data_IF_166162494237
#
_entry.id   IF_166162494237
#
_cell.length_a   1.000
_cell.length_b   1.000
_cell.length_c   1.000
_cell.angle_alpha   90.00
_cell.angle_beta   90.00
_cell.angle_gamma   90.00
#
_symmetry.space_group_name_H-M   'P 1'
#
loop_
_entity.id
_entity.type
_entity.pdbx_description
1 polymer ?
#
# COMPACT_ATOMS: atom_id res chain seq x y z
N UNK A 1 -8.54 -22.43 -2.62
CA UNK A 1 -9.00 -21.72 -2.69
C UNK A 1 -8.02 -20.76 -3.29
N UNK A 2 -6.80 -20.77 -2.87
CA UNK A 2 -5.47 -19.83 -3.50
C UNK A 2 -5.16 -20.14 -4.55
N UNK A 3 -5.02 -21.85 -4.64
CA UNK A 3 -4.68 -22.48 -6.44
C UNK A 3 -5.99 -21.80 -7.29
N UNK A 4 -7.04 -22.25 -6.85
CA UNK A 4 -8.60 -21.90 -7.80
C UNK A 4 -8.11 -20.15 -8.25
N UNK A 5 -7.53 -19.40 -7.51
CA UNK A 5 -7.60 -17.77 -8.12
C UNK A 5 -6.28 -18.07 -8.72
N UNK A 6 -4.89 -18.62 -8.21
CA UNK A 6 -4.07 -18.99 -9.51
C UNK A 6 -4.41 -19.61 -11.19
N UNK A 7 -5.25 -20.76 -10.90
CA UNK A 7 -5.52 -21.61 -12.12
C UNK A 7 -6.72 -20.41 -12.95
N UNK A 8 -7.38 -19.33 -12.56
CA UNK A 8 -8.06 -18.67 -12.86
C UNK A 8 -7.04 -17.43 -13.78
N UNK A 9 -6.30 -17.25 -12.86
CA UNK A 9 -5.39 -15.73 -13.33
C UNK A 9 -4.28 -16.54 -14.65
N UNK A 10 -4.03 -18.26 -14.45
CA UNK A 10 -3.55 -18.59 -15.48
C UNK A 10 -4.54 -18.47 -16.84
N UNK A 11 -5.53 -19.38 -16.99
CA UNK A 11 -6.39 -19.05 -18.02
C UNK A 11 -6.72 -17.65 -18.60
N UNK A 12 -6.73 -16.43 -17.56
CA UNK A 12 -6.64 -15.12 -18.05
C UNK A 12 -5.61 -14.97 -19.15
N UNK A 13 -4.15 -15.59 -18.50
CA UNK A 13 -2.75 -15.34 -19.29
C UNK A 13 -3.16 -16.24 -20.56
N UNK A 14 -3.25 -17.42 -20.36
CA UNK A 14 -2.98 -18.34 -21.63
C UNK A 14 -4.10 -17.65 -22.87
N UNK A 15 -5.50 -16.93 -22.03
CA UNK A 15 -6.56 -16.27 -23.31
C UNK A 15 -5.82 -15.27 -23.60
N UNK A 16 -5.36 -14.70 -23.19
CA UNK A 16 -4.40 -13.06 -23.85
C UNK A 16 -3.17 -13.72 -24.99
N UNK A 17 -2.34 -14.35 -24.09
CA UNK A 17 -1.05 -14.93 -25.00
C UNK A 17 -1.79 -15.53 -26.41
N UNK A 18 -3.19 -16.94 -26.19
CA UNK A 18 -4.00 -17.42 -27.58
C UNK A 18 -4.28 -16.66 -28.59
N UNK A 19 -4.93 -14.93 -28.07
CA UNK A 19 -5.76 -13.92 -28.93
C UNK A 19 -4.12 -13.15 -29.40
N UNK A 20 -3.17 -13.29 -28.93
CA UNK A 20 -1.58 -12.10 -28.88
C UNK A 20 -2.28 -10.58 -28.48
N UNK A 21 -3.01 -10.32 -27.64
CA UNK A 21 -3.23 -9.04 -26.97
C UNK A 21 -1.89 -9.14 -25.98
N UNK A 22 -0.80 -9.86 -25.68
CA UNK A 22 -0.29 -9.77 -24.12
C UNK A 22 0.83 -8.36 -24.77
N UNK A 23 1.03 -8.34 -25.65
CA UNK A 23 1.97 -7.12 -26.24
C UNK A 23 1.26 -5.87 -25.60
N UNK A 24 -0.44 -5.81 -25.80
CA UNK A 24 -0.79 -4.52 -25.70
C UNK A 24 -1.55 -4.52 -25.06
N UNK A 25 -1.32 -5.12 -23.44
CA UNK A 25 -2.61 -5.22 -22.42
C UNK A 25 -1.23 -5.36 -21.00
N UNK A 26 -1.55 -4.12 -20.04
CA UNK A 26 -1.13 -4.62 -18.81
C UNK A 26 -1.46 -5.26 -18.07
N UNK A 27 -1.11 -6.24 -17.37
CA UNK A 27 -1.76 -6.99 -16.11
C UNK A 27 -1.09 -7.00 -15.05
N UNK A 28 -2.50 -6.51 -14.28
CA UNK A 28 -1.74 -6.46 -12.35
C UNK A 28 -2.59 -7.04 -11.70
N UNK A 29 -1.93 -7.66 -10.71
CA UNK A 29 -2.27 -7.98 -9.79
C UNK A 29 -1.98 -7.68 -8.51
N UNK A 30 -2.71 -7.52 -7.35
CA UNK A 30 -2.88 -6.53 -6.51
C UNK A 30 -3.82 -7.01 -5.30
N UNK A 31 -4.15 -7.53 -3.58
CA UNK A 31 -4.71 -8.09 -2.96
C UNK A 31 -5.30 -6.42 -2.82
N UNK A 32 -6.08 -6.52 -1.90
CA UNK A 32 -6.81 -5.47 -1.35
C UNK A 32 -6.63 -4.97 -0.02
N UNK A 33 -6.33 -6.14 1.18
CA UNK A 33 -5.84 -5.89 1.91
C UNK A 33 -4.95 -7.09 2.81
N UNK A 34 -4.15 -7.35 3.90
CA UNK A 34 -4.04 -8.30 4.30
C UNK A 34 -4.72 -9.42 4.46
N UNK A 35 -4.20 -10.95 4.59
CA UNK A 35 -4.91 -12.15 4.90
C UNK A 35 -5.56 -11.86 6.31
N UNK A 36 -6.71 -12.38 6.27
CA UNK A 36 -7.64 -12.28 7.51
C UNK A 36 -7.22 -13.73 8.19
N UNK A 37 -6.21 -13.72 8.65
CA UNK A 37 -5.58 -14.73 9.87
C UNK A 37 -6.68 -15.86 10.50
N UNK A 38 -7.98 -15.46 11.05
CA UNK A 38 -9.24 -16.29 11.45
C UNK A 38 -9.75 -16.95 10.62
N UNK A 39 -9.45 -17.22 9.00
CA UNK A 39 -9.89 -17.88 8.49
C UNK A 39 -8.50 -18.57 7.71
N UNK A 40 -7.76 -18.69 8.66
CA UNK A 40 -6.44 -19.42 8.21
C UNK A 40 -5.76 -18.69 7.26
N UNK A 41 -5.63 -17.66 6.73
CA UNK A 41 -4.67 -17.13 5.62
C UNK A 41 -3.43 -16.70 6.44
N UNK A 42 -2.46 -16.39 5.60
CA UNK A 42 -1.15 -16.18 5.85
C UNK A 42 -0.63 -14.99 5.60
N UNK A 43 0.02 -13.80 6.43
CA UNK A 43 1.39 -12.86 5.90
C UNK A 43 2.09 -13.21 5.93
N UNK A 44 2.91 -14.49 5.97
CA UNK A 44 4.72 -14.86 6.35
C UNK A 44 4.70 -14.42 7.69
N UNK A 45 5.64 -13.50 7.80
CA UNK A 45 6.15 -12.96 9.10
C UNK A 45 5.93 -11.38 9.47
N UNK A 46 5.28 -11.07 8.65
CA UNK A 46 4.43 -9.44 8.91
C UNK A 46 3.33 -9.89 10.18
N UNK A 47 3.64 -9.01 10.68
CA UNK A 47 2.54 -8.61 12.38
C UNK A 47 1.34 -8.01 12.01
N UNK A 48 0.23 -9.25 12.44
CA UNK A 48 -0.85 -8.94 11.98
C UNK A 48 -1.87 -9.34 11.01
N UNK A 49 -2.94 -9.16 10.60
CA UNK A 49 -3.17 -9.26 9.06
C UNK A 49 -4.80 -8.56 8.90
N UNK A 50 -5.72 -8.72 8.26
CA UNK A 50 -7.18 -8.14 7.94
C UNK A 50 -7.45 -7.44 9.07
N UNK A 51 -7.60 -5.96 9.08
CA UNK A 51 -7.79 -4.68 10.11
C UNK A 51 -6.82 -4.54 10.66
N UNK A 52 -5.87 -4.93 10.38
CA UNK A 52 -4.20 -4.35 11.24
C UNK A 52 -3.75 -2.91 10.90
N UNK A 53 -3.12 -2.14 11.13
CA UNK A 53 -2.88 -1.17 10.51
C UNK A 53 -1.09 -1.62 10.70
N UNK A 54 -0.99 -2.69 11.73
CA UNK A 54 0.41 -3.22 11.19
C UNK A 54 0.77 -3.85 9.45
N UNK A 55 2.40 -4.29 9.37
CA UNK A 55 2.24 -4.73 8.14
C UNK A 55 1.75 -5.16 7.40
N UNK A 56 1.72 -6.71 7.91
CA UNK A 56 0.54 -7.73 7.49
C UNK A 56 -0.88 -7.48 7.15
N UNK A 57 -1.34 -6.53 7.81
CA UNK A 57 -2.43 -6.05 7.65
C UNK A 57 -2.85 -5.02 6.26
N UNK A 58 -1.65 -4.51 5.99
CA UNK A 58 -2.11 -3.25 5.04
C UNK A 58 -0.92 -3.43 3.75
N UNK A 59 0.53 -4.20 3.94
CA UNK A 59 1.38 -4.58 2.93
C UNK A 59 0.74 -6.05 2.39
N UNK A 60 0.77 -5.69 1.51
CA UNK A 60 0.09 -6.73 0.04
C UNK A 60 1.40 -7.14 -1.11
N UNK A 61 1.14 -8.45 -1.49
CA UNK A 61 1.29 -8.70 -2.69
C UNK A 61 0.68 -7.93 -4.02
N UNK A 62 2.15 -7.25 -4.70
CA UNK A 62 1.42 -6.58 -5.83
C UNK A 62 2.59 -6.98 -7.08
N UNK A 63 2.04 -7.17 -8.11
CA UNK A 63 2.88 -7.59 -9.51
C UNK A 63 2.16 -6.53 -10.86
N UNK A 64 2.92 -6.45 -11.54
CA UNK A 64 2.58 -5.58 -12.97
C UNK A 64 3.00 -6.09 -14.10
N UNK A 65 2.60 -6.83 -14.94
CA UNK A 65 3.16 -7.15 -16.28
C UNK A 65 2.75 -6.65 -17.46
N UNK A 66 4.10 -5.96 -18.25
CA UNK A 66 3.59 -5.11 -19.49
C UNK A 66 4.65 -5.78 -20.37
N UNK A 67 4.55 -6.56 -21.48
CA UNK A 67 5.65 -7.66 -21.90
C UNK A 67 6.10 -6.29 -22.87
N UNK A 68 7.64 -6.63 -23.34
CA UNK A 68 8.38 -5.70 -23.87
C UNK A 68 8.60 -4.20 -23.08
N UNK A 69 7.72 -3.95 -22.07
CA UNK A 69 7.76 -2.56 -21.30
C UNK A 69 8.26 -2.92 -20.13
N UNK A 70 8.51 -4.04 -19.67
CA UNK A 70 8.86 -4.18 -17.93
C UNK A 70 9.59 -5.20 -18.18
N UNK A 71 10.73 -5.20 -17.32
CA UNK A 71 11.81 -5.89 -17.61
C UNK A 71 11.32 -7.30 -16.37
N UNK A 72 11.48 -8.69 -17.52
CA UNK A 72 10.91 -9.78 -16.62
C UNK A 72 11.84 -9.56 -15.38
N UNK A 73 11.25 -10.46 -14.53
CA UNK A 73 11.40 -10.54 -13.14
C UNK A 73 12.08 -9.90 -12.07
N UNK A 74 11.69 -8.23 -12.68
CA UNK A 74 11.70 -6.93 -11.89
C UNK A 74 11.12 -7.19 -10.71
N UNK A 75 12.12 -6.45 -9.76
CA UNK A 75 11.83 -5.66 -8.50
C UNK A 75 11.31 -4.40 -8.32
N UNK A 76 10.76 -3.90 -7.30
CA UNK A 76 10.95 -2.77 -6.70
C UNK A 76 10.65 -2.37 -5.34
N UNK A 77 11.15 -1.28 -4.74
CA UNK A 77 11.83 -1.18 -3.47
C UNK A 77 10.95 0.68 -3.30
N UNK A 78 10.24 0.77 -4.20
CA UNK A 78 9.47 2.46 -3.78
C UNK A 78 8.06 1.86 -3.04
N UNK A 79 7.93 3.17 -2.43
CA UNK A 79 6.49 3.06 -1.25
C UNK A 79 5.63 3.60 -2.00
N UNK A 80 4.56 2.23 -2.48
CA UNK A 80 3.94 2.74 -3.17
C UNK A 80 2.39 2.25 -2.30
N UNK A 81 1.16 2.72 -3.13
CA UNK A 81 -0.27 2.17 -2.79
C UNK A 81 -1.34 2.02 -4.01
N UNK A 82 -2.21 1.31 -3.42
CA UNK A 82 -3.00 1.12 -4.51
C UNK A 82 -3.73 2.28 -5.31
N UNK A 83 -3.69 3.15 -4.46
CA UNK A 83 -3.92 4.65 -5.05
C UNK A 83 -3.28 5.36 -6.18
N UNK A 84 -1.81 4.87 -6.26
CA UNK A 84 -0.80 5.68 -7.58
C UNK A 84 -1.36 4.57 -8.93
N UNK A 85 -2.12 3.88 -8.66
CA UNK A 85 -2.59 2.61 -10.11
C UNK A 85 -3.43 3.85 -10.87
N UNK A 86 -4.16 4.84 -9.88
CA UNK A 86 -5.20 6.08 -10.91
C UNK A 86 -3.56 6.55 -11.91
N UNK A 87 -3.20 7.79 -10.97
CA UNK A 87 -2.41 8.63 -12.31
C UNK A 87 -1.33 7.66 -12.66
N UNK A 88 -0.94 6.50 -12.51
CA UNK A 88 0.23 5.89 -13.62
C UNK A 88 -1.20 5.29 -14.75
N UNK A 89 -2.26 5.22 -14.42
CA UNK A 89 -3.01 4.61 -15.67
C UNK A 89 -3.28 6.30 -16.61
N UNK A 90 -3.42 7.19 -15.89
CA UNK A 90 -3.69 8.26 -16.41
C UNK A 90 -3.01 8.83 -17.49
N UNK A 91 -1.50 8.04 -17.16
CA UNK A 91 -0.26 8.98 -17.96
C UNK A 91 -0.10 7.52 -18.81
N UNK A 92 -0.38 6.22 -18.90
CA UNK A 92 -0.46 5.67 -19.83
C UNK A 92 -1.46 6.00 -20.87
N UNK A 93 -2.75 6.05 -20.58
CA UNK A 93 -3.89 7.00 -21.44
C UNK A 93 -3.18 8.20 -22.18
N UNK A 94 -2.87 8.75 -21.49
CA UNK A 94 -2.76 10.12 -21.81
C UNK A 94 -4.04 10.77 -21.44
N UNK A 95 -4.61 10.40 -20.02
CA UNK A 95 -5.78 10.94 -19.64
C UNK A 95 -5.59 12.25 -19.13
N UNK A 96 -6.69 13.75 -19.21
CA UNK A 96 -6.69 14.31 -18.55
C UNK A 96 -7.38 14.36 -17.42
N UNK A 97 -6.41 14.50 -15.98
CA UNK A 97 -6.46 14.70 -14.55
C UNK A 97 -7.10 16.08 -14.27
N UNK A 98 -7.99 16.37 -14.31
CA UNK A 98 -8.56 17.57 -13.76
C UNK A 98 -8.52 18.39 -12.02
N UNK A 99 -8.62 17.34 -11.51
CA UNK A 99 -8.83 17.51 -9.64
C UNK A 99 -7.29 16.88 -9.57
N UNK A 100 -6.91 17.07 -7.74
CA UNK A 100 -6.06 16.65 -7.16
C UNK A 100 -5.96 15.08 -7.06
N UNK A 101 -4.98 14.32 -6.79
CA UNK A 101 -5.17 13.18 -6.97
C UNK A 101 -3.67 13.06 -5.54
N UNK A 102 -4.04 11.51 -4.71
CA UNK A 102 -2.76 11.24 -3.21
C UNK A 102 -2.38 10.53 -3.77
N UNK A 103 -2.74 9.75 -4.94
CA UNK A 103 -1.56 8.98 -5.92
C UNK A 103 -0.40 8.99 -6.47
N UNK A 104 0.54 8.51 -6.37
CA UNK A 104 1.97 9.44 -7.74
C UNK A 104 1.55 8.49 -8.46
N UNK A 105 2.28 8.88 -9.75
CA UNK A 105 2.55 7.93 -11.33
C UNK A 105 3.70 7.35 -10.95
N UNK A 106 3.68 6.01 -11.11
CA UNK A 106 5.05 4.89 -10.94
C UNK A 106 5.56 4.38 -12.29
N UNK A 107 4.95 5.02 -13.30
CA UNK A 107 5.65 4.68 -14.32
C UNK A 107 7.40 4.73 -14.46
N UNK A 108 7.80 5.94 -13.33
CA UNK A 108 9.24 6.07 -13.90
C UNK A 108 10.11 4.73 -13.19
N UNK A 109 9.44 4.18 -12.36
CA UNK A 109 10.06 2.91 -11.49
C UNK A 109 9.77 1.93 -12.22
N UNK A 110 8.55 1.47 -13.02
CA UNK A 110 8.46 0.39 -13.62
C UNK A 110 9.75 0.31 -14.68
N UNK A 111 10.35 1.14 -15.46
CA UNK A 111 11.46 0.96 -16.48
C UNK A 111 12.27 1.45 -16.14
N UNK A 112 12.95 1.13 -14.56
CA UNK A 112 14.13 1.60 -13.87
C UNK A 112 14.51 0.43 -13.30
N UNK A 113 16.00 -0.55 -13.15
CA UNK A 113 16.08 -1.56 -12.45
C UNK A 113 16.26 -0.95 -10.76
N UNK A 114 16.31 -1.46 -9.88
CA UNK A 114 16.07 -1.15 -8.34
C UNK A 114 17.36 -0.54 -8.07
N UNK A 115 18.67 -1.43 -8.79
CA UNK A 115 20.11 -0.30 -8.45
C UNK A 115 19.86 1.06 -8.97
N UNK A 116 19.18 1.54 -9.67
CA UNK A 116 19.32 2.73 -10.46
C UNK A 116 17.84 3.26 -9.89
N UNK A 117 17.20 2.59 -8.96
CA UNK A 117 16.09 3.49 -8.33
C UNK A 117 16.59 4.62 -7.56
N UNK A 118 16.49 6.00 -7.63
CA UNK A 118 16.77 6.76 -6.22
C UNK A 118 15.61 6.44 -5.46
N UNK A 119 15.85 6.10 -4.26
CA UNK A 119 14.51 5.40 -3.08
C UNK A 119 13.76 6.56 -2.78
N UNK A 120 14.50 7.95 -3.44
CA UNK A 120 13.89 8.74 -2.35
C UNK A 120 12.52 9.60 -2.95
N UNK A 121 11.51 8.56 -2.87
CA UNK A 121 10.22 9.46 -3.19
C UNK A 121 10.03 9.44 -1.86
N UNK A 122 10.25 11.04 -0.78
CA UNK A 122 9.94 11.25 0.42
C UNK A 122 8.44 11.41 0.33
N UNK A 123 7.57 10.21 0.08
CA UNK A 123 6.30 10.65 0.76
C UNK A 123 5.96 10.06 1.76
N UNK A 124 4.08 10.68 1.85
CA UNK A 124 3.48 10.50 3.26
C UNK A 124 2.44 9.13 2.67
N UNK A 125 2.59 8.43 3.41
CA UNK A 125 1.41 7.10 3.14
C UNK A 125 0.67 6.50 4.54
N UNK A 126 -0.76 7.01 4.92
CA UNK A 126 -1.90 6.99 5.50
C UNK A 126 -2.57 5.95 5.13
N UNK A 127 -2.88 5.47 6.13
CA UNK A 127 -4.39 3.97 6.60
C UNK A 127 -4.97 4.24 7.24
N UNK A 128 -6.50 4.69 7.15
CA UNK A 128 -7.31 4.91 7.99
C UNK A 128 -8.57 3.65 8.14
N UNK A 129 -8.74 2.88 9.49
CA UNK A 129 -9.94 2.48 9.39
C UNK A 129 -11.11 2.88 10.05
N UNK A 130 -12.08 3.17 10.02
CA UNK A 130 -13.36 3.49 10.84
C UNK A 130 -14.30 2.35 11.20
N UNK A 131 -14.69 1.83 12.24
CA UNK A 131 -15.64 0.81 12.48
C UNK A 131 -16.62 0.79 13.48
N UNK A 132 -17.28 0.03 13.52
CA UNK A 132 -18.83 0.16 14.39
C UNK A 132 -18.31 -0.86 15.82
N UNK A 133 -18.69 -1.08 16.30
CA UNK A 133 -19.07 -2.35 17.59
C UNK A 133 -18.43 -2.00 18.55
N UNK A 134 -17.52 -2.85 18.85
CA UNK A 134 -16.31 -2.05 19.88
C UNK A 134 -15.53 -1.13 20.35
N UNK A 135 -15.68 -0.71 18.76
CA UNK A 135 -14.84 0.49 18.24
C UNK A 135 -15.63 1.94 18.41
N UNK A 136 -17.14 1.96 18.19
CA UNK A 136 -18.09 3.23 18.90
C UNK A 136 -18.09 3.91 17.58
N UNK A 137 -17.38 3.88 16.08
CA UNK A 137 -17.30 4.24 15.20
C UNK A 137 -16.04 5.16 15.47
N UNK A 138 -15.18 5.07 16.25
CA UNK A 138 -14.30 5.78 16.05
C UNK A 138 -13.29 4.88 15.02
N UNK A 139 -11.74 6.20 14.77
CA UNK A 139 -11.31 5.56 13.66
C UNK A 139 -9.51 4.73 14.74
N UNK A 140 -8.64 4.30 14.03
CA UNK A 140 -7.50 4.65 14.05
C UNK A 140 -6.58 4.06 12.97
N UNK A 141 -5.15 4.58 13.03
CA UNK A 141 -4.66 5.01 11.76
C UNK A 141 -3.08 4.29 12.03
N UNK A 142 -2.15 4.75 10.59
CA UNK A 142 -1.10 5.06 10.51
C UNK A 142 -0.74 5.78 9.14
N UNK A 143 0.36 6.30 9.92
CA UNK A 143 1.42 6.96 8.38
C UNK A 143 2.84 6.46 8.60
N UNK A 144 3.16 6.47 7.13
CA UNK A 144 4.85 6.12 6.70
C UNK A 144 4.99 6.91 6.15
N UNK A 145 6.28 7.73 6.54
CA UNK A 145 7.52 8.62 5.49
C UNK A 145 8.28 8.11 6.03
N UNK A 146 9.20 7.77 5.11
CA UNK A 146 10.52 7.22 4.65
C UNK A 146 10.65 5.63 5.15
N UNK A 147 11.25 5.81 6.16
CA UNK A 147 11.69 3.97 6.84
C UNK A 147 10.76 4.55 8.20
N UNK A 148 10.34 5.07 8.40
CA UNK A 148 9.45 5.24 9.78
C UNK A 148 8.07 5.50 9.69
N UNK A 149 7.26 4.57 10.36
CA UNK A 149 6.15 4.39 10.75
C UNK A 149 5.56 4.46 12.07
N UNK A 150 4.36 5.84 12.18
CA UNK A 150 3.59 5.85 13.47
C UNK A 150 2.15 4.96 13.33
N UNK A 151 1.79 4.23 13.96
CA UNK A 151 0.28 3.46 14.05
C UNK A 151 -0.39 3.25 15.26
N UNK A 152 -1.81 3.43 15.14
CA UNK A 152 -2.33 2.64 16.31
C UNK A 152 -3.08 1.63 15.72
N UNK A 153 -2.92 0.24 16.64
CA UNK A 153 -3.99 -0.65 15.89
C UNK A 153 -5.49 -0.62 16.53
N UNK A 154 -5.69 0.13 17.67
CA UNK A 154 -6.85 0.37 18.09
C UNK A 154 -7.30 1.91 18.18
N UNK A 155 -8.34 2.41 18.38
CA UNK A 155 -9.04 4.03 18.21
C UNK A 155 -8.06 4.54 20.24
N UNK A 156 -8.10 3.41 20.82
CA UNK A 156 -7.94 3.21 22.16
C UNK A 156 -6.79 3.60 22.57
N UNK A 157 -5.52 2.66 21.54
CA UNK A 157 -4.51 2.36 21.97
C UNK A 157 -3.58 3.61 21.90
N UNK A 158 -2.41 3.48 22.12
CA UNK A 158 -1.42 4.55 21.70
C UNK A 158 -1.00 4.36 21.00
N UNK A 159 -0.19 5.19 19.94
CA UNK A 159 0.51 5.38 18.95
C UNK A 159 2.11 4.67 19.05
N UNK A 160 2.51 3.68 18.47
CA UNK A 160 3.43 3.11 18.37
C UNK A 160 4.71 3.42 16.78
N UNK A 161 5.55 3.50 17.12
CA UNK A 161 6.57 3.78 16.19
C UNK A 161 7.21 2.78 16.34
N UNK A 162 8.14 2.56 14.80
CA UNK A 162 9.29 1.53 14.21
C UNK A 162 9.36 2.25 12.93
N UNK A 163 10.71 1.68 13.35
CA UNK A 163 11.49 1.55 11.80
C UNK A 163 10.92 0.10 10.68
N UNK A 164 10.35 0.41 9.21
CA UNK A 164 10.21 -0.36 8.86
C UNK A 164 11.60 -0.88 8.41
N UNK A 165 12.78 -0.27 7.61
CA UNK A 165 13.67 -0.67 6.89
C UNK A 165 14.20 -1.69 7.76
N UNK A 166 14.67 -1.85 9.29
CA UNK A 166 15.30 -2.06 10.08
C UNK A 166 14.87 -3.52 10.69
N UNK A 167 12.90 -3.15 11.53
CA UNK A 167 12.39 -4.09 11.86
C UNK A 167 11.02 -3.83 11.14
N UNK A 168 11.09 -4.80 9.79
CA UNK A 168 9.81 -4.88 8.67
C UNK A 168 8.71 -5.70 9.56
N UNK A 169 8.83 -6.16 10.75
CA UNK A 169 7.91 -7.61 11.32
C UNK A 169 7.58 -6.28 12.71
N UNK A 170 8.19 -5.38 12.77
CA UNK A 170 7.23 -4.35 13.92
C UNK A 170 7.53 -4.82 15.07
N UNK A 171 8.43 -5.35 15.60
CA UNK A 171 9.11 -6.12 17.10
C UNK A 171 9.23 -5.36 18.08
N UNK A 172 10.25 -4.51 17.63
CA UNK A 172 10.53 -3.60 18.67
C UNK A 172 10.15 -1.51 18.62
N UNK A 173 9.01 -1.84 19.12
CA UNK A 173 8.62 0.28 19.55
C UNK A 173 10.17 0.74 19.54
N UNK A 174 10.15 1.56 19.02
CA UNK A 174 11.15 2.96 19.43
C UNK A 174 10.12 3.87 20.47
N UNK A 175 11.22 3.93 21.48
CA UNK A 175 10.59 4.94 22.52
C UNK A 175 11.78 6.26 22.87
N UNK A 176 12.49 5.93 22.12
CA UNK A 176 13.85 7.03 22.62
C UNK A 176 13.75 7.88 21.32
N UNK A 177 12.98 8.38 20.48
CA UNK A 177 13.66 9.24 19.06
C UNK A 177 11.96 10.54 19.24
N UNK A 178 11.90 11.03 20.16
CA UNK A 178 10.82 11.75 20.56
C UNK A 178 10.35 12.81 19.54
N UNK A 179 12.11 13.10 19.20
CA UNK A 179 11.67 14.39 17.63
C UNK A 179 10.69 13.54 16.23
N UNK A 180 10.89 12.75 16.31
CA UNK A 180 10.69 11.93 15.00
C UNK A 180 9.08 11.26 15.30
N UNK A 181 8.67 10.93 16.99
CA UNK A 181 7.59 10.50 16.80
C UNK A 181 6.63 11.58 16.49
N UNK A 182 7.04 12.44 17.22
CA UNK A 182 6.39 14.21 17.24
C UNK A 182 6.44 14.93 15.68
N UNK A 183 7.25 14.29 15.35
CA UNK A 183 7.05 14.38 13.65
C UNK A 183 6.07 13.73 13.43
N UNK A 184 5.98 12.65 12.90
CA UNK A 184 4.74 11.82 12.35
C UNK A 184 3.78 11.71 13.20
N UNK A 185 3.34 12.04 14.39
CA UNK A 185 2.11 12.51 15.53
C UNK A 185 1.58 13.71 14.60
N UNK A 186 2.52 14.72 14.23
CA UNK A 186 1.87 16.21 13.86
C UNK A 186 0.99 15.79 12.42
N UNK A 187 2.29 15.10 11.25
CA UNK A 187 2.11 14.75 9.95
C UNK A 187 0.29 14.07 9.82
N UNK A 188 0.11 12.91 11.40
CA UNK A 188 -1.11 12.56 11.49
C UNK A 188 -1.87 13.85 11.45
N UNK A 189 -1.61 14.15 12.24
CA UNK A 189 -2.88 15.07 12.96
C UNK A 189 -3.27 15.93 11.69
N UNK A 190 -2.60 16.81 10.98
CA UNK A 190 -2.70 17.50 9.83
C UNK A 190 -3.77 16.62 8.86
N UNK A 191 -3.26 14.99 8.91
CA UNK A 191 -4.52 14.51 7.84
C UNK A 191 -5.71 13.93 8.21
N UNK A 192 -5.37 13.94 9.86
CA UNK A 192 -7.14 13.62 10.32
C UNK A 192 -8.06 15.04 10.28
N UNK A 193 -7.62 16.16 10.68
CA UNK A 193 -8.10 17.53 10.42
C UNK A 193 -9.01 17.91 9.14
N UNK A 194 -7.83 17.77 7.88
CA UNK A 194 -8.37 17.90 6.49
C UNK A 194 -9.34 16.53 6.30
N UNK A 195 -9.00 15.70 6.24
CA UNK A 195 -10.15 14.67 6.31
C UNK A 195 -11.48 14.65 6.93
N UNK A 196 -11.36 14.71 7.93
CA UNK A 196 -12.70 15.53 9.13
C UNK A 196 -13.11 16.51 8.87
N UNK A 197 -12.44 17.05 7.84
CA UNK A 197 -13.61 18.60 7.23
C UNK A 197 -14.31 17.77 5.67
N UNK A 198 -14.00 16.72 5.30
CA UNK A 198 -14.65 16.01 3.97
C UNK A 198 -16.19 15.94 4.34
N UNK A 199 -17.46 16.50 4.01
CA UNK A 199 -18.64 16.08 4.13
C UNK A 199 -18.47 14.81 4.11
N UNK A 200 -19.19 13.75 4.63
CA UNK A 200 -19.33 11.99 4.48
C UNK A 200 -20.71 11.63 4.27
N UNK A 201 -21.37 12.70 5.14
CA UNK A 201 -22.81 12.19 5.42
C UNK A 201 -23.38 13.36 4.14
N UNK A 202 -24.88 12.90 3.58
CA UNK A 202 -25.42 14.65 3.26
C UNK A 202 -26.60 14.29 3.54
#
# INVERSE_FOLDING_TARGET
MIEHLDANIGRLIETLNKNKLMENTIVIFVSDNGGHLPSGASNGKLRGGKQDMFEGGIKVPACMVWKNKISPRSQTNVLSATMDIFPTFGQISNAKISHKIDGIDLLPFLFTDVEKQENNIEREIFFMRREGGEYGGLCYYSVRKGEYKLLQNSPFGNYELYNINKDPYEKNKITNMPEKYKELKNILTRHIQKSGSVPWQK
#
